data_IF_080489383445
#
_entry.id   IF_080489383445
#
_cell.length_a   1.000
_cell.length_b   1.000
_cell.length_c   1.000
_cell.angle_alpha   90.00
_cell.angle_beta   90.00
_cell.angle_gamma   90.00
#
_symmetry.space_group_name_H-M   'P 1'
#
loop_
_entity.id
_entity.type
_entity.pdbx_description
1 polymer ?
#
# COMPACT_ATOMS: atom_id res chain seq x y z
N UNK A 1 -3.22 -20.45 -28.97
CA UNK A 1 -2.24 -19.29 -27.59
C UNK A 1 -1.36 -20.85 -27.11
N UNK A 2 -0.53 -19.92 -26.75
CA UNK A 2 0.57 -21.70 -26.29
C UNK A 2 -0.16 -21.78 -24.70
N UNK A 3 -0.83 -22.85 -24.52
CA UNK A 3 -0.99 -23.28 -23.44
C UNK A 3 -0.31 -23.06 -21.95
N UNK A 4 0.90 -23.47 -22.31
CA UNK A 4 1.85 -23.15 -21.27
C UNK A 4 1.87 -21.62 -20.67
N UNK A 5 1.94 -20.35 -21.56
CA UNK A 5 1.62 -19.24 -21.53
C UNK A 5 0.39 -19.19 -20.81
N UNK A 6 -0.73 -19.95 -21.09
CA UNK A 6 -2.08 -19.35 -20.45
C UNK A 6 -1.49 -19.83 -18.77
N UNK A 7 -1.40 -21.38 -18.60
CA UNK A 7 -1.30 -21.86 -17.32
C UNK A 7 -0.28 -20.92 -16.88
N UNK A 8 0.76 -20.38 -16.75
CA UNK A 8 1.96 -19.22 -16.11
C UNK A 8 0.74 -18.05 -15.87
N UNK A 9 0.41 -17.49 -16.74
CA UNK A 9 -0.30 -15.98 -16.24
C UNK A 9 -1.45 -16.48 -15.43
N UNK A 10 -2.60 -17.33 -15.38
CA UNK A 10 -3.53 -17.99 -14.50
C UNK A 10 -3.26 -18.63 -13.25
N UNK A 11 -2.05 -19.06 -13.37
CA UNK A 11 -1.21 -19.62 -12.19
C UNK A 11 -0.78 -18.14 -11.19
N UNK A 12 -0.38 -17.79 -12.14
CA UNK A 12 0.24 -16.22 -11.35
C UNK A 12 -1.03 -15.23 -10.60
N UNK A 13 -2.22 -15.12 -11.47
CA UNK A 13 -3.36 -14.21 -10.82
C UNK A 13 -4.08 -15.15 -10.24
N UNK A 14 -4.19 -16.34 -9.99
CA UNK A 14 -4.97 -17.10 -8.86
C UNK A 14 -4.04 -16.61 -7.40
N UNK A 15 -2.79 -16.46 -7.66
CA UNK A 15 -1.96 -16.28 -6.37
C UNK A 15 -1.51 -15.06 -5.81
N UNK A 16 -2.52 -13.87 -7.25
CA UNK A 16 -2.06 -12.18 -6.60
C UNK A 16 -3.02 -11.78 -5.93
N UNK A 17 -3.25 -10.99 -4.98
CA UNK A 17 -3.82 -10.30 -3.89
C UNK A 17 -3.47 -8.96 -4.13
N UNK A 18 -4.16 -7.53 -4.18
CA UNK A 18 -3.92 -6.54 -3.73
C UNK A 18 -4.69 -5.93 -2.55
N UNK A 19 -4.35 -5.31 -1.69
CA UNK A 19 -5.33 -4.33 -0.31
C UNK A 19 -5.27 -3.38 -0.82
N UNK A 20 -6.89 -3.05 -0.71
CA UNK A 20 -6.94 -1.55 -1.12
C UNK A 20 -7.31 -0.29 -0.07
N UNK A 21 -7.35 0.65 0.30
CA UNK A 21 -6.99 1.82 1.50
C UNK A 21 -8.58 2.52 0.66
N UNK A 22 -8.87 1.99 2.44
CA UNK A 22 -10.03 2.45 2.75
C UNK A 22 -10.45 4.56 2.46
N UNK A 23 -9.22 5.11 2.72
CA UNK A 23 -8.96 6.26 2.49
C UNK A 23 -8.95 6.71 1.23
N UNK A 24 -8.21 6.09 0.00
CA UNK A 24 -8.52 6.20 -1.20
C UNK A 24 -10.12 6.63 -1.59
N UNK A 25 -11.21 6.14 -1.04
CA UNK A 25 -12.61 6.08 -1.48
C UNK A 25 -13.28 7.70 -0.61
N UNK A 26 -12.84 8.44 0.07
CA UNK A 26 -12.93 9.41 0.81
C UNK A 26 -12.46 10.60 -0.06
N UNK A 27 -12.79 11.86 0.62
CA UNK A 27 -12.44 13.10 -0.12
C UNK A 27 -11.24 13.39 1.00
N UNK A 28 -10.29 12.53 0.86
CA UNK A 28 -9.12 13.13 1.69
C UNK A 28 -8.02 13.92 1.33
N UNK A 29 -7.93 15.00 2.27
CA UNK A 29 -6.64 16.28 1.36
C UNK A 29 -5.53 15.30 1.67
N UNK A 30 -4.25 15.62 0.94
CA UNK A 30 -3.23 15.78 0.79
C UNK A 30 -2.67 16.98 0.91
N UNK A 31 -1.58 17.53 0.50
CA UNK A 31 -0.69 18.89 0.84
C UNK A 31 -1.49 19.81 1.01
N UNK A 32 -2.37 20.07 -0.25
CA UNK A 32 -2.81 21.40 -0.33
C UNK A 32 -4.60 21.67 -0.28
N UNK A 33 -4.98 20.62 0.40
CA UNK A 33 -6.18 20.68 0.81
C UNK A 33 -6.73 19.90 -0.62
N UNK A 34 -8.26 19.80 -0.77
CA UNK A 34 -8.77 18.99 -1.30
C UNK A 34 -10.07 19.42 -2.61
N UNK A 35 -10.21 18.72 -3.54
CA UNK A 35 -11.39 18.83 -4.46
C UNK A 35 -12.41 18.05 -4.32
N UNK A 36 -13.67 18.47 -3.47
CA UNK A 36 -14.67 17.60 -3.17
C UNK A 36 -15.00 16.83 -4.48
N UNK A 37 -15.25 15.17 -4.19
CA UNK A 37 -16.42 14.80 -5.23
C UNK A 37 -17.52 14.14 -4.44
N UNK A 38 -18.78 14.42 -5.02
CA UNK A 38 -20.01 14.06 -4.79
C UNK A 38 -20.06 12.55 -3.70
N UNK A 39 -19.61 11.53 -5.18
CA UNK A 39 -19.31 10.41 -4.89
C UNK A 39 -18.86 9.77 -3.74
N UNK A 40 -17.43 10.88 -3.15
CA UNK A 40 -16.47 10.29 -2.22
C UNK A 40 -17.59 9.49 -1.25
N UNK A 41 -17.35 8.69 -0.78
CA UNK A 41 -17.29 7.94 0.92
C UNK A 41 -17.37 8.39 1.67
N UNK A 42 -18.14 9.20 3.28
CA UNK A 42 -18.18 9.88 4.36
C UNK A 42 -18.06 9.06 5.30
N UNK A 43 -18.58 7.65 5.49
CA UNK A 43 -18.94 6.74 6.39
C UNK A 43 -17.65 5.57 5.92
N UNK A 44 -17.55 4.82 7.34
CA UNK A 44 -17.13 3.41 7.25
C UNK A 44 -17.99 2.49 6.47
N UNK A 45 -19.39 1.63 6.27
CA UNK A 45 -19.90 1.72 5.89
C UNK A 45 -19.80 1.67 3.98
N UNK A 46 -19.65 2.81 4.30
CA UNK A 46 -19.50 3.52 2.50
C UNK A 46 -18.28 2.93 1.53
N UNK A 47 -17.11 2.95 2.74
CA UNK A 47 -15.94 2.60 2.15
C UNK A 47 -15.98 1.45 1.81
N UNK A 48 -16.79 0.45 3.00
CA UNK A 48 -16.80 -1.28 2.39
C UNK A 48 -17.46 -1.07 0.97
N UNK A 49 -18.77 -0.61 1.11
CA UNK A 49 -19.46 -0.83 0.16
C UNK A 49 -18.54 -0.60 -0.84
N UNK A 50 -17.87 0.30 -1.31
CA UNK A 50 -17.09 1.09 -2.66
C UNK A 50 -15.83 0.09 -2.85
N UNK A 51 -15.34 -0.90 -1.58
CA UNK A 51 -14.30 -1.58 -2.10
C UNK A 51 -15.20 -2.81 -2.18
N UNK A 52 -16.34 -3.17 -1.87
CA UNK A 52 -16.84 -4.37 -2.35
C UNK A 52 -16.87 -4.07 -3.73
N UNK A 53 -17.52 -2.89 -3.89
CA UNK A 53 -17.73 -2.85 -5.93
C UNK A 53 -16.44 -3.29 -6.60
N UNK A 54 -15.17 -3.16 -5.93
CA UNK A 54 -13.76 -3.25 -6.66
C UNK A 54 -13.66 -4.48 -6.75
N UNK A 55 -13.54 -5.20 -5.66
CA UNK A 55 -13.29 -6.46 -5.38
C UNK A 55 -14.43 -7.52 -6.30
N UNK A 56 -15.36 -7.36 -6.05
CA UNK A 56 -16.61 -8.16 -7.00
C UNK A 56 -16.24 -7.55 -8.65
N UNK A 57 -15.78 -6.87 -9.16
CA UNK A 57 -15.12 -6.57 -10.38
C UNK A 57 -13.92 -7.27 -10.87
N UNK A 58 -12.98 -7.00 -9.72
CA UNK A 58 -11.36 -6.97 -9.92
C UNK A 58 -11.27 -8.66 -9.49
N UNK A 59 -11.70 -9.51 -8.60
CA UNK A 59 -11.46 -10.60 -8.17
C UNK A 59 -9.91 -10.48 -7.31
N UNK A 60 -9.52 -9.61 -6.91
CA UNK A 60 -8.25 -9.47 -6.09
C UNK A 60 -7.77 -8.69 -4.91
N UNK A 61 -8.86 -8.09 -4.63
CA UNK A 61 -9.08 -7.11 -3.69
C UNK A 61 -9.78 -7.51 -2.41
N UNK A 62 -9.33 -8.64 -1.90
CA UNK A 62 -10.10 -9.33 -0.71
C UNK A 62 -10.48 -8.55 0.81
N UNK A 63 -9.62 -7.67 0.83
CA UNK A 63 -9.09 -6.28 2.04
C UNK A 63 -8.85 -5.15 1.95
N UNK A 64 -9.39 -4.37 3.05
CA UNK A 64 -9.50 -3.37 2.79
C UNK A 64 -8.20 -2.55 4.17
N UNK A 65 -7.62 -1.61 3.99
CA UNK A 65 -6.68 -0.75 4.99
C UNK A 65 -7.53 0.09 5.56
N UNK A 66 -6.99 -0.01 7.28
CA UNK A 66 -8.18 0.78 7.98
C UNK A 66 -7.00 2.05 8.47
N UNK A 67 -7.73 2.88 9.15
CA UNK A 67 -6.43 4.30 9.66
C UNK A 67 -7.62 3.93 10.89
N UNK A 68 -6.99 4.27 11.93
CA UNK A 68 -7.54 3.84 13.28
C UNK A 68 -8.81 5.28 13.76
N UNK A 69 -8.58 6.46 13.52
CA UNK A 69 -9.12 7.53 13.89
C UNK A 69 -10.17 7.69 13.24
N UNK A 70 -10.03 7.64 11.99
CA UNK A 70 -11.11 7.73 10.14
C UNK A 70 -12.30 6.58 10.18
N UNK A 71 -11.43 5.81 11.05
CA UNK A 71 -12.35 4.12 10.86
C UNK A 71 -13.01 3.62 11.59
N UNK A 72 -12.47 3.95 12.20
CA UNK A 72 -12.88 3.42 13.65
C UNK A 72 -12.79 4.29 15.26
N UNK A 73 -13.72 5.28 15.14
CA UNK A 73 -13.20 6.53 15.59
C UNK A 73 -13.72 5.95 17.33
N UNK A 74 -14.69 5.32 17.72
CA UNK A 74 -14.63 4.40 19.04
C UNK A 74 -13.80 3.34 19.29
N UNK A 75 -12.50 3.29 18.59
CA UNK A 75 -11.54 2.32 18.88
C UNK A 75 -12.14 1.18 19.33
N UNK A 76 -11.96 0.08 20.15
CA UNK A 76 -12.29 -1.07 20.24
C UNK A 76 -14.31 -1.07 19.90
N UNK A 77 -14.52 -0.66 21.03
CA UNK A 77 -16.39 -0.17 20.09
C UNK A 77 -16.30 -0.35 18.88
N UNK A 78 -15.88 0.41 17.86
CA UNK A 78 -16.24 0.02 16.81
C UNK A 78 -15.75 -0.86 16.15
N UNK A 79 -15.49 -2.24 16.66
CA UNK A 79 -15.07 -3.32 16.14
C UNK A 79 -15.84 -4.46 15.59
N UNK A 80 -17.26 -4.44 16.05
CA UNK A 80 -18.19 -5.04 16.06
C UNK A 80 -18.97 -4.58 14.16
N UNK A 81 -19.00 -3.15 14.76
CA UNK A 81 -19.31 -2.84 13.18
C UNK A 81 -18.57 -3.07 11.93
N UNK A 82 -17.35 -2.79 12.31
CA UNK A 82 -16.26 -3.28 11.20
C UNK A 82 -16.52 -4.57 10.46
N UNK A 83 -16.70 -5.65 11.54
CA UNK A 83 -16.63 -7.39 11.42
C UNK A 83 -17.92 -7.43 10.62
N UNK A 84 -19.28 -6.31 10.82
CA UNK A 84 -20.51 -6.42 10.43
C UNK A 84 -20.74 -6.44 8.86
N UNK A 85 -19.79 -4.84 8.46
CA UNK A 85 -19.56 -4.33 7.39
C UNK A 85 -18.90 -5.41 6.48
N UNK A 86 -17.56 -5.99 7.18
CA UNK A 86 -16.58 -6.90 6.38
C UNK A 86 -17.66 -8.40 5.86
N UNK A 87 -18.53 -9.04 6.65
CA UNK A 87 -19.59 -9.57 6.45
C UNK A 87 -20.53 -9.18 4.88
N UNK A 88 -21.14 -8.05 5.45
CA UNK A 88 -22.19 -7.57 4.36
C UNK A 88 -21.55 -7.60 3.29
N UNK A 89 -20.22 -7.09 2.57
CA UNK A 89 -19.50 -6.43 1.64
C UNK A 89 -18.67 -7.57 1.31
N UNK A 90 -18.37 -8.44 1.49
CA UNK A 90 -17.52 -9.77 1.43
C UNK A 90 -15.91 -8.96 1.52
N UNK A 91 -15.41 -8.02 1.86
CA UNK A 91 -14.36 -7.30 2.07
C UNK A 91 -13.32 -7.87 3.79
N UNK A 92 -12.81 -8.14 3.58
CA UNK A 92 -12.03 -8.53 4.80
C UNK A 92 -11.41 -7.21 5.67
N UNK A 93 -11.21 -7.14 6.64
CA UNK A 93 -9.95 -6.00 7.55
C UNK A 93 -8.86 -6.24 6.94
N UNK A 94 -7.63 -5.38 6.75
CA UNK A 94 -6.58 -5.62 6.10
C UNK A 94 -5.48 -4.94 7.14
N UNK A 95 -4.71 -4.09 6.56
CA UNK A 95 -3.88 -3.78 7.41
C UNK A 95 -4.28 -2.23 8.35
N UNK A 96 -3.97 -2.38 9.87
CA UNK A 96 -4.29 -1.39 10.28
C UNK A 96 -2.94 0.04 10.69
N UNK A 97 -3.36 0.88 10.21
CA UNK A 97 -2.71 2.11 10.48
C UNK A 97 -2.85 3.00 11.71
N UNK A 98 -2.29 2.87 12.06
CA UNK A 98 -1.68 4.30 13.33
C UNK A 98 -1.83 5.60 13.14
N UNK A 99 -2.78 6.27 13.39
CA UNK A 99 -3.00 7.92 12.67
C UNK A 99 -1.57 8.73 14.22
N UNK A 100 -0.42 8.91 13.38
CA UNK A 100 0.79 9.28 14.85
C UNK A 100 0.98 10.49 13.87
N UNK A 101 0.18 11.16 13.06
CA UNK A 101 0.58 12.47 12.25
C UNK A 101 -0.28 13.64 12.10
N UNK A 102 -1.35 13.50 12.67
CA UNK A 102 -2.49 14.36 12.51
C UNK A 102 -2.79 15.40 13.62
N UNK A 103 -2.78 14.75 14.57
CA UNK A 103 -2.81 15.60 15.69
C UNK A 103 -2.08 16.52 16.47
N UNK A 104 -2.28 17.90 16.44
CA UNK A 104 -1.75 19.39 17.00
C UNK A 104 -0.77 18.86 17.83
N UNK A 105 -0.71 17.87 18.48
CA UNK A 105 0.17 17.60 19.85
C UNK A 105 1.61 16.60 19.15
N UNK A 106 1.38 16.20 17.89
CA UNK A 106 2.99 15.54 16.98
C UNK A 106 3.44 16.83 16.40
N UNK A 107 3.04 17.84 16.42
CA UNK A 107 3.84 19.37 16.00
C UNK A 107 5.56 18.95 15.91
N UNK A 108 6.07 18.21 17.02
CA UNK A 108 7.54 18.08 17.21
C UNK A 108 7.85 16.45 17.24
N UNK A 109 6.89 15.78 16.23
CA UNK A 109 6.97 14.24 16.10
C UNK A 109 6.24 13.62 16.89
N UNK A 110 5.96 12.50 16.64
CA UNK A 110 5.62 11.42 17.53
C UNK A 110 5.83 10.66 18.62
N UNK A 111 6.90 9.85 18.13
CA UNK A 111 7.71 8.82 18.72
C UNK A 111 9.07 9.46 19.19
N UNK A 112 9.27 10.23 18.29
CA UNK A 112 10.63 10.84 18.61
C UNK A 112 10.49 12.60 18.72
N UNK A 113 9.26 12.74 19.34
CA UNK A 113 8.62 14.01 20.44
C UNK A 113 9.79 14.52 21.61
N UNK A 114 10.45 15.46 21.60
CA UNK A 114 10.80 15.83 22.83
C UNK A 114 10.04 15.80 23.97
N UNK A 115 8.79 16.03 24.64
CA UNK A 115 7.93 15.73 25.16
C UNK A 115 7.35 14.44 25.47
N UNK A 116 7.96 13.66 26.67
CA UNK A 116 7.92 12.57 27.18
C UNK A 116 6.27 12.15 27.28
N UNK A 117 5.50 13.25 27.44
CA UNK A 117 3.82 12.87 27.83
C UNK A 117 3.42 12.43 26.35
N UNK A 118 3.87 13.08 25.44
CA UNK A 118 3.67 13.02 23.74
C UNK A 118 3.75 11.61 23.56
N UNK A 119 5.01 11.43 23.75
CA UNK A 119 5.78 10.06 23.37
C UNK A 119 4.60 9.31 23.50
N UNK A 120 4.52 9.06 25.44
CA UNK A 120 3.85 8.30 25.96
C UNK A 120 1.86 7.93 25.26
N UNK A 121 1.69 9.34 24.90
CA UNK A 121 0.46 9.15 23.84
C UNK A 121 0.33 8.67 23.02
N UNK A 122 1.40 8.82 21.98
CA UNK A 122 1.85 7.59 20.24
C UNK A 122 1.99 6.61 21.09
N UNK A 123 2.60 6.28 22.00
CA UNK A 123 2.51 4.72 22.54
C UNK A 123 1.21 3.77 22.89
N UNK A 124 0.76 4.50 23.35
CA UNK A 124 -1.12 4.56 23.79
C UNK A 124 -1.90 4.26 22.54
N UNK A 125 -1.57 5.28 21.37
CA UNK A 125 -2.49 4.97 20.62
C UNK A 125 -1.75 3.87 19.63
N UNK A 126 -0.52 3.59 19.52
CA UNK A 126 0.39 2.50 18.63
C UNK A 126 -0.37 1.49 19.46
N UNK A 127 -0.57 0.90 20.64
CA UNK A 127 -0.82 -0.07 21.45
C UNK A 127 -2.95 -0.69 21.49
N UNK A 128 -3.22 0.58 21.55
CA UNK A 128 -4.72 0.96 20.68
C UNK A 128 -4.72 -0.09 19.28
N UNK A 129 -4.02 0.63 18.15
CA UNK A 129 -4.11 -0.25 17.22
C UNK A 129 -3.96 -0.92 17.43
N UNK A 130 -2.51 -1.84 18.11
CA UNK A 130 -2.65 -3.30 17.49
C UNK A 130 -3.62 -4.08 18.26
N UNK A 131 -4.36 -4.03 19.82
CA UNK A 131 -5.29 -4.43 20.17
C UNK A 131 -6.16 -4.51 18.91
N UNK A 132 -6.79 -3.17 17.92
CA UNK A 132 -7.67 -3.37 17.07
C UNK A 132 -7.35 -4.59 16.01
N UNK A 133 -6.17 -4.18 15.36
CA UNK A 133 -5.99 -5.41 14.89
C UNK A 133 -6.09 -6.65 15.48
N UNK A 134 -5.65 -7.23 16.21
CA UNK A 134 -5.84 -8.13 17.01
C UNK A 134 -7.49 -8.57 16.88
N UNK A 135 -8.26 -8.05 17.27
CA UNK A 135 -9.28 -8.22 16.98
C UNK A 135 -10.56 -8.06 15.79
N UNK A 136 -10.02 -7.69 15.10
CA UNK A 136 -9.79 -7.88 14.12
C UNK A 136 -9.55 -9.24 12.54
N UNK A 137 -8.17 -10.12 13.36
CA UNK A 137 -7.67 -10.59 13.08
C UNK A 137 -7.05 -10.20 12.02
N UNK A 138 -6.25 -9.09 11.94
CA UNK A 138 -5.58 -8.40 11.12
C UNK A 138 -3.92 -9.19 11.17
N UNK A 139 -3.47 -9.08 10.42
CA UNK A 139 -2.06 -9.56 10.41
C UNK A 139 -0.99 -8.47 10.41
N UNK A 140 -1.17 -7.30 10.00
CA UNK A 140 -0.38 -6.13 9.57
C UNK A 140 -0.76 -4.93 10.37
N UNK A 141 0.32 -4.08 11.14
CA UNK A 141 0.30 -2.63 11.82
C UNK A 141 1.32 -2.10 10.79
N UNK A 142 0.54 -1.18 9.89
CA UNK A 142 1.65 -0.64 8.81
C UNK A 142 1.79 0.73 9.75
N UNK A 143 3.33 1.11 10.11
CA UNK A 143 3.70 2.51 10.62
C UNK A 143 4.07 3.58 9.97
N UNK A 144 3.78 4.65 9.49
CA UNK A 144 3.99 5.41 8.68
C UNK A 144 4.54 6.92 9.61
N UNK A 145 5.17 7.61 9.83
CA UNK A 145 5.93 8.74 10.80
C UNK A 145 5.91 10.07 10.03
N UNK A 146 5.29 11.19 10.28
CA UNK A 146 5.85 12.77 10.09
C UNK A 146 6.77 12.82 10.29
N UNK A 147 7.31 12.81 12.13
CA UNK A 147 8.32 12.68 12.85
C UNK A 147 10.29 13.33 12.00
N UNK A 148 10.61 14.59 12.05
CA UNK A 148 11.53 14.55 11.22
C UNK A 148 12.30 16.02 11.89
N UNK A 149 13.36 16.28 10.99
CA UNK A 149 14.62 17.43 11.66
C UNK A 149 14.92 18.14 10.28
N UNK A 150 15.22 18.95 10.35
CA UNK A 150 16.07 19.73 9.07
C UNK A 150 17.41 19.96 9.62
N UNK A 151 17.94 20.14 10.70
CA UNK A 151 19.21 19.80 11.14
C UNK A 151 19.70 19.81 12.43
N UNK A 152 20.90 19.45 12.91
CA UNK A 152 21.19 19.24 14.20
C UNK A 152 20.60 20.92 15.32
N UNK A 153 20.44 22.04 14.62
CA UNK A 153 19.85 23.45 15.58
C UNK A 153 18.96 22.90 15.80
N UNK A 154 17.90 22.21 15.54
CA UNK A 154 16.11 21.97 15.58
C UNK A 154 16.04 21.00 16.55
N UNK A 155 17.13 19.96 16.50
CA UNK A 155 16.57 18.85 17.56
C UNK A 155 18.46 17.97 17.79
N UNK A 156 18.01 17.08 18.75
CA UNK A 156 19.16 16.14 18.62
C UNK A 156 19.18 15.09 18.38
N UNK A 157 19.49 14.76 17.12
CA UNK A 157 19.17 13.80 15.71
C UNK A 157 19.43 12.10 16.45
N UNK A 158 20.29 12.00 17.14
CA UNK A 158 20.84 10.86 17.72
C UNK A 158 19.70 10.48 19.11
N UNK A 159 19.21 11.75 19.85
CA UNK A 159 18.37 11.83 20.47
C UNK A 159 16.89 10.95 20.27
N UNK A 160 16.52 11.68 19.08
CA UNK A 160 15.24 11.76 18.24
C UNK A 160 15.27 9.85 17.75
N UNK A 161 16.20 9.11 17.25
CA UNK A 161 16.73 7.95 17.20
C UNK A 161 16.49 6.82 18.12
N UNK A 162 16.63 7.15 19.32
CA UNK A 162 16.91 6.42 20.51
C UNK A 162 15.62 6.74 21.19
N UNK A 163 14.99 7.65 20.95
CA UNK A 163 13.09 7.70 21.16
C UNK A 163 12.68 6.51 20.52
N UNK A 164 12.78 6.76 19.17
CA UNK A 164 12.15 5.60 17.93
C UNK A 164 12.76 4.56 18.28
N UNK A 165 13.46 3.98 18.40
CA UNK A 165 13.96 2.52 18.34
C UNK A 165 13.05 2.15 20.32
N UNK A 166 12.99 2.93 20.93
CA UNK A 166 12.53 2.54 22.16
C UNK A 166 11.03 2.29 21.76
N UNK A 167 10.55 3.10 21.22
CA UNK A 167 8.97 3.20 21.31
C UNK A 167 8.37 2.48 19.89
N UNK A 168 9.48 1.66 19.47
CA UNK A 168 8.95 0.69 18.42
C UNK A 168 9.20 -0.62 18.87
N UNK A 169 10.12 -0.57 19.83
CA UNK A 169 10.36 -2.20 20.61
C UNK A 169 9.13 -2.11 21.30
N UNK A 170 8.84 -1.17 21.92
CA UNK A 170 7.75 -1.19 23.15
C UNK A 170 6.10 -1.63 22.44
N UNK A 171 6.04 -0.55 21.14
CA UNK A 171 5.15 -1.25 20.13
C UNK A 171 5.13 -2.53 20.14
N UNK A 172 6.32 -3.09 19.23
CA UNK A 172 6.26 -4.88 18.52
C UNK A 172 6.37 -5.80 19.60
N UNK A 173 6.36 -5.50 21.06
CA UNK A 173 6.39 -6.37 22.58
C UNK A 173 4.99 -6.22 22.28
N UNK A 174 3.78 -5.64 22.03
CA UNK A 174 1.93 -5.92 21.98
C UNK A 174 1.71 -6.64 20.87
N UNK A 175 2.65 -6.78 19.81
CA UNK A 175 1.96 -7.61 18.37
C UNK A 175 1.64 -9.18 19.24
N UNK A 176 0.45 -9.48 18.11
CA UNK A 176 0.10 -10.95 18.15
C UNK A 176 1.03 -11.75 17.85
N UNK A 177 0.73 -12.92 17.97
CA UNK A 177 1.99 -13.86 17.46
C UNK A 177 1.80 -14.00 15.86
N UNK A 178 0.65 -13.59 15.46
CA UNK A 178 0.35 -13.34 14.11
C UNK A 178 0.85 -11.86 13.06
N UNK A 179 0.91 -10.93 14.17
CA UNK A 179 0.79 -9.97 13.90
C UNK A 179 2.06 -9.43 13.20
N UNK A 180 2.65 -8.74 12.06
CA UNK A 180 3.99 -7.95 11.51
C UNK A 180 3.70 -6.37 11.93
N UNK A 181 4.56 -5.76 12.06
CA UNK A 181 5.06 -4.46 12.24
C UNK A 181 5.81 -4.49 10.77
N UNK A 182 4.73 -3.46 10.20
CA UNK A 182 5.58 -2.95 9.15
C UNK A 182 6.19 -1.37 9.24
N UNK A 183 7.35 -1.06 8.79
CA UNK A 183 7.90 0.50 8.77
C UNK A 183 7.74 1.02 7.39
N UNK A 184 7.23 1.87 7.06
CA UNK A 184 7.25 2.68 5.87
C UNK A 184 7.85 3.99 6.26
N UNK A 185 8.82 4.19 5.05
CA UNK A 185 10.29 5.52 5.08
C UNK A 185 9.29 6.38 3.95
N UNK A 186 9.79 7.42 4.23
CA UNK A 186 9.49 8.63 3.45
C UNK A 186 10.61 9.88 3.41
N UNK A 187 11.51 10.36 2.37
CA UNK A 187 12.77 10.94 2.40
C UNK A 187 12.03 12.60 3.11
N UNK A 188 11.00 13.17 2.62
CA UNK A 188 10.35 14.39 3.17
C UNK A 188 9.16 14.60 3.22
N UNK A 189 8.36 15.17 3.73
CA UNK A 189 7.14 15.61 4.00
C UNK A 189 6.63 14.70 5.70
N UNK A 190 5.33 14.82 5.41
CA UNK A 190 4.57 16.22 5.07
C UNK A 190 4.62 17.69 5.54
N UNK A 191 5.46 17.75 6.38
CA UNK A 191 5.77 18.78 6.65
C UNK A 191 7.31 19.48 5.89
N UNK A 192 7.61 20.94 6.59
CA UNK A 192 8.78 21.24 5.72
C UNK A 192 10.26 20.90 6.04
N UNK A 193 10.37 19.66 6.63
CA UNK A 193 11.60 19.45 6.91
C UNK A 193 11.53 17.50 6.21
N UNK A 194 13.08 17.23 6.60
CA UNK A 194 13.31 15.91 6.17
C UNK A 194 12.71 14.71 7.18
N UNK A 195 12.32 13.83 7.50
CA UNK A 195 11.50 12.71 7.98
C UNK A 195 12.92 11.85 8.95
N UNK A 196 12.40 11.66 10.06
CA UNK A 196 13.24 10.11 10.78
C UNK A 196 13.66 9.13 9.72
N UNK A 197 12.60 8.59 9.20
CA UNK A 197 12.93 7.65 8.88
C UNK A 197 12.43 8.02 7.17
N UNK A 198 13.79 8.23 6.62
CA UNK A 198 13.92 8.77 5.06
C UNK A 198 14.22 7.89 4.47
N UNK A 199 14.86 6.56 4.54
CA UNK A 199 14.66 5.82 3.37
C UNK A 199 14.85 4.40 4.08
N UNK A 200 15.29 3.48 2.88
CA UNK A 200 14.76 1.97 3.20
C UNK A 200 15.94 1.39 4.10
N UNK A 201 17.44 2.25 4.05
CA UNK A 201 18.33 1.96 5.12
C UNK A 201 17.89 2.16 6.26
N UNK A 202 17.56 3.42 6.79
CA UNK A 202 16.89 3.94 8.40
C UNK A 202 15.43 3.12 8.29
N UNK A 203 14.50 2.27 7.96
CA UNK A 203 13.36 1.94 7.82
C UNK A 203 13.67 0.22 8.54
N UNK A 204 15.06 -0.09 7.48
CA UNK A 204 15.50 -1.34 8.21
C UNK A 204 16.29 -1.61 9.74
N UNK A 205 17.31 -0.15 9.70
CA UNK A 205 17.98 -0.09 11.24
C UNK A 205 16.86 -0.04 12.20
N UNK A 206 15.67 0.78 12.39
CA UNK A 206 14.83 0.12 12.87
C UNK A 206 13.92 -0.98 12.89
N UNK A 207 13.49 -1.26 11.60
CA UNK A 207 12.84 -2.58 12.04
C UNK A 207 13.55 -3.94 12.58
N UNK A 208 15.22 -4.11 12.61
CA UNK A 208 15.98 -4.97 13.27
C UNK A 208 15.66 -4.38 15.06
N UNK A 209 16.18 -3.34 14.80
CA UNK A 209 16.15 -2.48 16.45
C UNK A 209 14.36 -3.12 17.11
N UNK A 210 13.61 -2.82 16.53
CA UNK A 210 12.09 -2.99 16.43
C UNK A 210 11.60 -4.64 17.40
N UNK A 211 12.35 -5.63 16.27
CA UNK A 211 11.82 -6.47 16.78
C UNK A 211 12.01 -7.89 15.90
N UNK A 212 11.95 -8.90 15.94
CA UNK A 212 11.97 -9.90 14.70
C UNK A 212 10.89 -9.91 13.65
N UNK A 213 9.52 -9.52 14.30
CA UNK A 213 8.35 -9.48 13.50
C UNK A 213 7.55 -8.22 13.07
N UNK A 214 9.10 -6.97 12.70
CA UNK A 214 8.94 -5.56 12.11
C UNK A 214 9.86 -6.17 10.80
N UNK A 215 9.34 -5.05 9.77
CA UNK A 215 9.48 -5.41 8.60
C UNK A 215 9.70 -3.84 7.92
N UNK A 216 10.10 -3.99 6.53
CA UNK A 216 10.40 -2.45 5.91
C UNK A 216 9.02 -2.31 4.96
N UNK A 217 8.52 -1.47 4.93
CA UNK A 217 7.90 -1.69 3.51
C UNK A 217 7.92 -0.45 2.87
N UNK A 218 7.90 -0.62 1.17
CA UNK A 218 8.20 -0.23 0.37
C UNK A 218 7.04 0.68 -0.20
N UNK A 219 7.04 2.11 0.15
CA UNK A 219 6.25 3.20 -0.59
C UNK A 219 6.83 3.16 -2.30
N UNK A 220 6.00 3.11 -3.19
CA UNK A 220 6.82 2.99 -4.65
C UNK A 220 7.04 4.58 -4.86
N UNK A 221 6.21 5.64 -4.23
CA UNK A 221 5.89 6.99 -4.17
C UNK A 221 7.00 7.81 -3.66
N UNK A 222 7.23 7.09 -2.42
CA UNK A 222 8.77 7.96 -1.87
C UNK A 222 9.89 7.69 -1.79
N UNK A 223 10.09 8.15 -2.99
CA UNK A 223 11.42 7.54 -3.70
C UNK A 223 12.12 8.96 -4.82
N UNK A 224 13.24 9.11 -4.69
CA UNK A 224 13.74 10.22 -5.77
C UNK A 224 13.75 9.59 -6.76
N UNK A 225 13.58 10.33 -7.94
CA UNK A 225 13.16 10.27 -8.98
C UNK A 225 14.16 9.11 -9.92
N UNK A 226 15.69 9.19 -9.42
CA UNK A 226 16.93 8.39 -9.77
C UNK A 226 17.18 7.40 -8.84
N UNK A 227 16.34 6.74 -7.90
CA UNK A 227 16.49 5.62 -6.89
C UNK A 227 16.08 4.51 -7.74
N UNK A 228 17.26 3.42 -7.92
CA UNK A 228 16.71 2.15 -8.00
C UNK A 228 16.29 1.24 -7.00
N UNK A 229 14.54 1.46 -7.17
CA UNK A 229 13.59 0.65 -6.46
C UNK A 229 13.66 -1.07 -6.26
N UNK A 230 14.11 -1.49 -7.64
CA UNK A 230 14.11 -3.21 -7.60
C UNK A 230 14.96 -3.55 -7.14
N UNK A 231 16.29 -2.66 -7.00
CA UNK A 231 17.57 -3.24 -5.75
C UNK A 231 16.88 -3.03 -5.00
N UNK A 232 16.70 -2.21 -4.68
CA UNK A 232 15.94 -1.69 -3.01
C UNK A 232 14.77 -3.24 -2.73
N UNK A 233 14.09 -3.55 -3.19
CA UNK A 233 13.57 -4.58 -3.61
C UNK A 233 14.09 -6.15 -3.54
N UNK A 234 15.31 -6.40 -3.91
CA UNK A 234 16.06 -7.32 -4.03
C UNK A 234 16.82 -7.75 -2.60
N UNK A 235 17.36 -6.02 -2.29
CA UNK A 235 18.42 -6.82 -0.98
C UNK A 235 17.30 -6.54 0.32
N UNK A 236 16.24 -5.79 0.42
CA UNK A 236 15.54 -5.93 1.30
C UNK A 236 14.60 -7.99 1.33
N UNK A 237 14.72 -8.59 0.36
CA UNK A 237 14.01 -9.69 0.07
C UNK A 237 15.28 -10.80 0.20
N UNK A 238 16.88 -10.14 0.16
CA UNK A 238 17.90 -11.16 0.68
C UNK A 238 18.01 -11.19 2.01
N UNK A 239 17.83 -9.73 2.74
CA UNK A 239 17.92 -9.94 3.91
C UNK A 239 16.36 -10.22 4.58
N UNK A 240 15.88 -10.82 3.99
CA UNK A 240 14.18 -11.14 4.66
C UNK A 240 13.32 -9.88 5.54
N UNK A 241 14.11 -9.12 4.77
CA UNK A 241 13.26 -8.01 5.93
C UNK A 241 12.34 -6.98 5.01
N UNK A 242 11.93 -7.08 3.58
CA UNK A 242 10.86 -6.96 2.97
C UNK A 242 9.47 -7.44 3.51
N UNK A 243 8.54 -6.85 3.95
CA UNK A 243 7.16 -7.09 4.60
C UNK A 243 5.93 -6.67 3.40
N UNK A 244 6.29 -5.28 3.20
CA UNK A 244 4.85 -4.96 2.27
C UNK A 244 5.59 -3.91 1.32
N UNK A 245 4.21 -3.63 0.41
CA UNK A 245 4.27 -2.62 -0.66
C UNK A 245 3.37 -1.67 -0.48
N UNK A 246 3.44 -0.34 -0.35
CA UNK A 246 2.39 0.60 -0.95
C UNK A 246 2.62 0.99 -2.36
N UNK A 247 1.36 0.28 -3.52
CA UNK A 247 1.77 1.03 -4.75
C UNK A 247 0.93 2.00 -5.27
N UNK A 248 1.63 2.90 -6.06
CA UNK A 248 1.17 4.22 -6.58
C UNK A 248 2.45 4.13 -7.58
N UNK A 249 2.22 5.41 -8.24
CA UNK A 249 3.23 5.79 -9.39
C UNK A 249 3.66 7.51 -9.11
N UNK A 250 4.77 7.84 -9.42
CA UNK A 250 5.14 9.05 -9.24
C UNK A 250 6.26 9.72 -10.18
N UNK A 251 6.00 10.90 -10.29
CA UNK A 251 6.70 11.75 -11.48
C UNK A 251 7.89 12.63 -10.25
N UNK A 252 7.65 13.68 -9.55
CA UNK A 252 7.89 14.57 -9.19
C UNK A 252 8.59 14.41 -7.60
N UNK A 253 7.34 14.03 -6.78
CA UNK A 253 7.66 14.04 -5.46
C UNK A 253 6.27 12.44 -5.17
N UNK A 254 5.41 12.63 -3.93
CA UNK A 254 4.88 11.48 -3.84
C UNK A 254 3.36 12.01 -4.25
N UNK A 255 3.19 11.94 -5.78
CA UNK A 255 2.41 12.16 -6.63
C UNK A 255 0.90 11.17 -6.54
N UNK A 256 0.88 9.72 -5.55
CA UNK A 256 -0.42 9.12 -5.61
C UNK A 256 -0.60 8.73 -7.16
N UNK A 257 -0.19 8.72 -7.74
CA UNK A 257 -0.96 8.19 -9.43
C UNK A 257 -1.20 6.82 -9.17
N UNK A 258 -1.72 6.13 -10.35
CA UNK A 258 -2.69 5.21 -10.44
C UNK A 258 -0.75 4.26 -10.95
N UNK A 259 -1.16 3.17 -10.40
CA UNK A 259 0.21 1.82 -10.83
C UNK A 259 0.42 2.19 -11.97
N UNK A 260 1.59 2.06 -13.09
CA UNK A 260 2.09 2.12 -13.95
C UNK A 260 1.54 2.91 -15.15
N UNK A 261 1.16 4.27 -14.41
CA UNK A 261 0.98 5.47 -14.96
C UNK A 261 2.25 6.43 -15.61
N UNK A 262 3.17 6.16 -15.32
CA UNK A 262 4.18 7.02 -15.54
C UNK A 262 5.77 6.07 -16.06
N UNK A 263 5.86 4.88 -14.76
CA UNK A 263 7.03 3.69 -15.46
C UNK A 263 6.17 2.53 -15.00
N UNK A 264 5.39 2.17 -16.00
CA UNK A 264 4.91 0.14 -15.77
C UNK A 264 6.01 -0.32 -15.69
N UNK A 265 7.14 -0.17 -16.76
CA UNK A 265 8.51 -1.05 -16.43
C UNK A 265 9.23 -1.09 -15.16
N UNK A 266 9.23 -0.07 -14.44
CA UNK A 266 9.71 -0.06 -13.15
C UNK A 266 9.05 -0.95 -12.36
N UNK A 267 7.65 -0.94 -12.00
CA UNK A 267 6.25 -1.74 -11.64
C UNK A 267 6.70 -2.96 -11.94
N UNK A 268 6.94 -3.58 -13.36
CA UNK A 268 7.04 -4.53 -13.75
C UNK A 268 8.31 -5.05 -13.36
N UNK A 269 9.51 -4.48 -13.23
CA UNK A 269 10.97 -5.02 -12.45
C UNK A 269 10.84 -5.10 -11.22
N UNK A 270 9.74 -4.50 -10.48
CA UNK A 270 9.42 -4.44 -8.74
C UNK A 270 8.95 -6.19 -8.86
N UNK A 271 7.98 -6.84 -9.69
CA UNK A 271 7.38 -7.84 -9.68
C UNK A 271 8.16 -9.17 -10.11
N UNK A 272 9.00 -8.24 -11.03
CA UNK A 272 10.12 -9.63 -11.21
C UNK A 272 10.73 -10.20 -10.23
N UNK A 273 11.57 -8.74 -9.49
CA UNK A 273 12.59 -9.25 -8.11
C UNK A 273 12.05 -9.98 -7.41
N UNK A 274 10.35 -10.00 -6.95
CA UNK A 274 9.60 -11.02 -5.94
C UNK A 274 9.82 -11.91 -6.61
N UNK A 275 8.64 -12.42 -7.94
CA UNK A 275 9.08 -13.87 -8.40
C UNK A 275 10.09 -14.40 -8.77
N UNK A 276 11.69 -13.52 -9.04
CA UNK A 276 12.60 -14.08 -9.13
C UNK A 276 13.43 -14.77 -8.39
N UNK A 277 12.92 -14.32 -6.58
CA UNK A 277 13.27 -14.29 -5.23
C UNK A 277 12.57 -16.04 -4.92
N UNK A 278 11.32 -15.86 -5.00
CA UNK A 278 10.49 -17.34 -5.36
C UNK A 278 11.07 -18.19 -6.26
N UNK A 279 11.28 -18.41 -7.30
CA UNK A 279 11.77 -19.15 -8.34
C UNK A 279 13.32 -19.49 -7.69
N UNK A 280 14.31 -18.24 -7.18
CA UNK A 280 15.59 -18.99 -7.16
C UNK A 280 15.73 -19.66 -5.35
N UNK A 281 15.09 -19.80 -4.84
CA UNK A 281 14.67 -19.67 -3.26
C UNK A 281 14.11 -21.48 -3.28
N UNK A 282 13.12 -21.70 -3.97
CA UNK A 282 11.78 -22.18 -3.86
C UNK A 282 10.73 -21.88 -2.87
N UNK A 283 11.01 -20.44 -1.80
CA UNK A 283 10.23 -20.16 -0.96
C UNK A 283 8.71 -18.94 -1.66
N UNK A 284 8.05 -18.65 -0.64
CA UNK A 284 7.31 -17.40 -0.94
C UNK A 284 8.20 -16.20 -0.62
N UNK A 285 7.83 -15.02 -0.84
CA UNK A 285 8.14 -14.19 -0.47
C UNK A 285 7.36 -13.62 0.80
N UNK A 286 6.55 -13.92 0.58
CA UNK A 286 5.08 -13.53 1.85
C UNK A 286 5.56 -11.86 2.21
N UNK A 287 5.41 -11.37 1.43
CA UNK A 287 5.29 -9.68 0.78
C UNK A 287 3.92 -9.45 1.04
N UNK A 288 3.59 -8.51 1.78
CA UNK A 288 1.72 -7.75 1.46
C UNK A 288 1.78 -6.74 0.32
N UNK A 289 1.02 -6.67 -0.69
CA UNK A 289 0.76 -5.91 -2.10
C UNK A 289 -0.61 -4.99 -1.42
N UNK A 290 -0.19 -3.95 -1.53
CA UNK A 290 -1.09 -3.01 -1.37
C UNK A 290 -1.16 -1.71 -1.81
N UNK A 291 -2.33 -0.67 -1.67
CA UNK A 291 -2.14 0.32 -2.93
C UNK A 291 -2.06 1.63 -1.76
N UNK A 292 -1.37 2.58 -1.86
CA UNK A 292 -2.01 3.88 -1.33
C UNK A 292 -1.86 4.92 -2.40
N UNK A 293 -3.05 5.05 -2.43
CA UNK A 293 -3.50 6.61 -3.16
C UNK A 293 -5.13 7.44 -2.76
N UNK A 294 -4.66 8.52 -3.29
CA UNK A 294 -5.69 9.17 -2.88
C UNK A 294 -6.31 9.92 -3.98
N UNK A 295 -7.17 9.92 -4.96
CA UNK A 295 -7.13 11.00 -6.07
C UNK A 295 -8.28 11.53 -5.58
N UNK A 296 -8.14 13.44 -6.13
CA UNK A 296 -8.75 14.01 -5.61
C UNK A 296 -9.60 14.78 -7.47
N UNK A 297 -8.74 14.52 -8.82
CA UNK A 297 -9.69 14.87 -9.84
C UNK A 297 -10.10 13.68 -10.75
N UNK A 298 -9.69 11.98 -10.29
CA UNK A 298 -10.37 11.42 -11.19
C UNK A 298 -11.15 10.10 -9.53
N UNK A 299 -12.55 10.42 -10.45
CA UNK A 299 -13.54 9.47 -9.46
C UNK A 299 -12.85 8.26 -8.49
N UNK A 300 -13.65 7.99 -7.54
CA UNK A 300 -12.38 7.06 -6.63
C UNK A 300 -12.36 5.78 -6.76
N UNK A 301 -13.45 5.14 -7.30
CA UNK A 301 -13.61 3.73 -7.52
C UNK A 301 -13.29 3.74 -9.07
N UNK A 302 -13.01 4.63 -9.98
CA UNK A 302 -12.79 4.35 -11.04
C UNK A 302 -11.10 4.09 -11.27
N UNK A 303 -10.73 5.24 -10.24
CA UNK A 303 -9.30 5.31 -10.17
C UNK A 303 -8.45 3.87 -9.80
N UNK A 304 -9.23 3.11 -8.39
CA UNK A 304 -8.89 1.92 -8.08
C UNK A 304 -9.07 0.97 -8.55
N UNK A 305 -9.96 0.53 -9.46
CA UNK A 305 -10.37 -0.23 -10.81
C UNK A 305 -9.02 -0.07 -11.52
N UNK A 306 -8.97 0.99 -11.89
CA UNK A 306 -7.73 1.29 -13.31
C UNK A 306 -6.50 0.67 -12.41
N UNK A 307 -5.79 1.22 -11.07
CA UNK A 307 -4.90 0.69 -10.52
C UNK A 307 -4.57 -0.78 -10.19
N UNK A 308 -5.81 -0.98 -10.46
CA UNK A 308 -5.88 -3.01 -9.77
C UNK A 308 -5.76 -3.72 -11.10
N UNK A 309 -6.51 -2.98 -12.40
CA UNK A 309 -6.49 -3.59 -13.45
C UNK A 309 -4.97 -3.95 -14.06
N UNK A 310 -4.24 -2.56 -14.05
CA UNK A 310 -3.24 -2.75 -14.16
C UNK A 310 -1.94 -3.37 -13.42
N UNK A 311 -1.93 -3.64 -12.07
CA UNK A 311 -1.32 -4.45 -10.99
C UNK A 311 -1.43 -6.13 -11.53
N UNK A 312 -2.62 -6.56 -11.82
CA UNK A 312 -3.24 -7.76 -12.76
C UNK A 312 -2.15 -7.86 -14.06
N UNK A 313 -1.58 -7.04 -14.72
CA UNK A 313 -1.51 -7.27 -15.87
C UNK A 313 0.24 -7.15 -15.90
N UNK A 314 0.85 -5.92 -15.14
CA UNK A 314 2.60 -5.62 -14.52
C UNK A 314 2.61 -6.92 -13.82
N UNK A 315 1.50 -8.06 -12.98
CA UNK A 315 2.25 -9.05 -12.11
C UNK A 315 2.35 -10.29 -13.52
N UNK A 316 1.00 -10.37 -14.16
CA UNK A 316 1.20 -11.67 -15.47
C UNK A 316 1.97 -11.57 -16.33
N UNK A 317 2.98 -10.41 -16.41
CA UNK A 317 3.89 -10.33 -17.45
C UNK A 317 4.88 -10.29 -16.40
N UNK A 318 4.91 -10.22 -15.46
CA UNK A 318 6.51 -10.61 -14.58
C UNK A 318 6.66 -12.15 -14.67
N UNK A 319 5.80 -13.29 -14.15
CA UNK A 319 5.45 -14.61 -14.42
C UNK A 319 5.88 -15.14 -15.60
N UNK A 320 5.80 -14.30 -16.64
CA UNK A 320 6.16 -14.66 -18.18
C UNK A 320 7.79 -14.75 -18.21
N UNK A 321 8.75 -13.90 -17.31
CA UNK A 321 10.15 -13.87 -17.42
C UNK A 321 10.57 -15.72 -17.60
N UNK A 322 11.69 -15.35 -18.59
CA UNK A 322 12.09 -16.94 -18.36
C UNK A 322 13.85 -17.11 -17.77
N UNK A 323 13.53 -16.93 -16.25
CA UNK A 323 14.54 -17.03 -15.49
C UNK A 323 15.80 -17.53 -15.49
N UNK A 324 15.89 -18.68 -16.37
CA UNK A 324 16.78 -20.01 -16.30
C UNK A 324 17.60 -19.38 -17.37
N UNK A 325 16.92 -18.59 -18.43
CA UNK A 325 17.86 -18.21 -19.68
C UNK A 325 18.49 -16.79 -19.20
N UNK A 326 17.51 -16.04 -18.38
CA UNK A 326 17.64 -14.56 -17.78
C UNK A 326 19.25 -14.97 -17.31
N UNK A 327 19.51 -15.91 -16.37
CA UNK A 327 20.46 -16.43 -15.02
C UNK A 327 21.39 -16.94 -15.72
N UNK A 328 21.39 -17.51 -17.17
CA UNK A 328 21.97 -18.29 -17.95
C UNK A 328 22.99 -17.30 -18.59
N UNK A 329 22.42 -16.42 -19.33
CA UNK A 329 22.43 -14.49 -19.73
C UNK A 329 23.38 -14.02 -19.04
N UNK A 330 23.21 -13.88 -17.59
CA UNK A 330 23.97 -13.01 -16.70
C UNK A 330 24.87 -13.49 -16.62
N UNK A 331 25.53 -14.80 -15.75
CA UNK A 331 26.38 -15.39 -15.61
C UNK A 331 27.41 -15.37 -16.50
N UNK A 332 27.37 -15.19 -18.01
CA UNK A 332 28.05 -15.03 -19.07
C UNK A 332 28.38 -13.71 -19.27
N UNK A 333 27.76 -12.60 -18.51
CA UNK A 333 27.78 -11.34 -18.63
C UNK A 333 27.06 -11.09 -19.87
N UNK A 334 26.49 -11.71 -20.74
CA UNK A 334 25.90 -11.57 -22.23
C UNK A 334 24.62 -10.55 -21.86
N UNK A 335 24.79 -9.08 -21.86
CA UNK A 335 23.77 -8.08 -21.85
C UNK A 335 22.78 -8.46 -22.51
N UNK A 336 23.14 -8.20 -24.10
CA UNK A 336 21.44 -8.32 -24.88
C UNK A 336 20.45 -9.40 -24.54
N UNK A 337 20.95 -10.94 -24.53
CA UNK A 337 20.42 -11.80 -24.12
C UNK A 337 19.43 -11.34 -22.82
N UNK A 338 20.10 -11.08 -21.81
CA UNK A 338 19.31 -10.70 -20.38
C UNK A 338 18.15 -9.98 -20.89
N UNK A 339 18.32 -8.59 -21.04
CA UNK A 339 17.94 -7.43 -21.47
C UNK A 339 16.63 -8.03 -21.81
N UNK A 340 17.14 -8.63 -23.21
CA UNK A 340 15.56 -9.03 -24.01
C UNK A 340 14.96 -10.48 -23.38
N UNK A 341 15.32 -11.10 -22.06
CA UNK A 341 14.41 -11.70 -21.02
C UNK A 341 13.47 -11.05 -20.54
N UNK A 342 14.06 -10.07 -19.80
CA UNK A 342 13.08 -8.90 -19.06
C UNK A 342 11.79 -7.90 -20.70
N UNK A 343 12.51 -7.74 -21.62
CA UNK A 343 11.43 -7.12 -22.76
C UNK A 343 10.91 -7.47 -23.30
N UNK A 344 10.99 -8.52 -23.77
CA UNK A 344 10.04 -9.36 -24.22
C UNK A 344 9.12 -10.23 -23.02
N UNK A 345 8.82 -10.40 -22.37
CA UNK A 345 7.76 -10.66 -21.00
C UNK A 345 7.28 -9.15 -20.62
N UNK A 346 7.68 -8.51 -21.12
CA UNK A 346 7.25 -6.52 -20.75
C UNK A 346 6.41 -6.66 -21.93
N UNK A 347 7.09 -6.88 -23.15
CA UNK A 347 6.18 -6.54 -24.08
C UNK A 347 5.12 -7.37 -24.67
N UNK A 348 4.79 -8.49 -24.11
CA UNK A 348 3.87 -9.42 -24.35
C UNK A 348 2.49 -9.26 -23.80
N UNK A 349 1.17 -9.03 -25.09
CA UNK A 349 0.28 -8.82 -24.60
C UNK A 349 -0.89 -9.87 -23.98
N UNK A 350 -0.58 -9.57 -22.37
CA UNK A 350 -1.53 -10.34 -21.59
C UNK A 350 -2.91 -10.35 -21.35
N UNK A 351 -3.22 -9.00 -22.10
CA UNK A 351 -4.56 -8.64 -21.18
C UNK A 351 -5.62 -9.42 -22.48
N UNK A 352 -6.09 -10.44 -23.43
CA UNK A 352 -6.76 -11.66 -23.61
C UNK A 352 -6.82 -12.46 -22.93
N UNK A 353 -5.15 -13.11 -22.08
CA UNK A 353 -5.47 -13.67 -21.11
C UNK A 353 -5.94 -13.70 -19.60
N UNK A 354 -5.58 -12.08 -19.37
CA UNK A 354 -6.26 -11.80 -18.21
C UNK A 354 -7.80 -11.73 -18.31
N UNK A 355 -8.71 -11.11 -19.45
CA UNK A 355 -10.24 -10.95 -19.38
C UNK A 355 -10.27 -12.82 -19.78
N UNK A 356 -9.63 -13.64 -20.04
CA UNK A 356 -9.77 -14.75 -20.19
C UNK A 356 -9.64 -15.55 -18.59
N UNK A 357 -9.31 -15.17 -17.85
CA UNK A 357 -9.43 -15.53 -16.36
C UNK A 357 -10.33 -15.08 -15.34
N UNK A 358 -10.03 -13.58 -16.04
CA UNK A 358 -11.62 -13.18 -15.25
C UNK A 358 -13.08 -14.05 -15.70
N UNK A 359 -13.37 -14.22 -16.65
CA UNK A 359 -14.19 -14.85 -17.43
C UNK A 359 -14.40 -16.21 -16.60
N UNK A 360 -13.59 -16.95 -16.78
CA UNK A 360 -13.15 -18.17 -15.94
C UNK A 360 -13.97 -18.24 -14.29
N UNK A 361 -13.32 -16.72 -13.77
CA UNK A 361 -14.30 -16.76 -12.58
C UNK A 361 -15.74 -15.80 -12.37
N UNK A 362 -16.01 -15.71 -13.32
CA UNK A 362 -17.68 -15.28 -13.43
C UNK A 362 -17.29 -14.11 -13.24
N UNK A 363 -16.23 -13.48 -13.47
CA UNK A 363 -15.81 -11.59 -13.72
C UNK A 363 -15.99 -11.14 -15.04
N UNK A 364 -16.05 -9.78 -15.14
CA UNK A 364 -16.28 -9.19 -16.04
C UNK A 364 -14.95 -9.06 -16.60
N UNK A 365 -15.03 -9.41 -17.81
CA UNK A 365 -13.66 -8.76 -18.65
C UNK A 365 -13.18 -7.69 -18.54
N UNK A 366 -14.08 -7.13 -18.55
CA UNK A 366 -13.47 -5.11 -18.55
C UNK A 366 -14.48 -4.52 -16.87
N UNK A 367 -13.35 -4.53 -15.86
CA UNK A 367 -14.25 -4.42 -14.68
C UNK A 367 -14.37 -1.98 -14.55
N UNK A 368 -13.95 -1.95 -15.64
CA UNK A 368 -13.90 -0.71 -15.23
C UNK A 368 -15.72 -0.29 -16.59
N UNK A 369 -15.57 -1.31 -17.25
CA UNK A 369 -16.85 -1.12 -18.56
C UNK A 369 -18.09 -0.92 -17.54
N UNK A 370 -17.94 -2.61 -16.70
CA UNK A 370 -18.81 -3.48 -15.75
C UNK A 370 -19.25 -2.04 -14.81
N UNK A 371 -18.29 -1.75 -13.77
CA UNK A 371 -18.53 -0.35 -13.24
C UNK A 371 -19.82 0.49 -13.63
N UNK A 372 -18.81 1.54 -14.65
CA UNK A 372 -19.48 2.38 -15.17
C UNK A 372 -21.28 2.03 -15.92
N UNK A 373 -21.57 0.66 -16.72
CA UNK A 373 -22.88 0.46 -16.50
C UNK A 373 -23.70 0.13 -15.64
N UNK A 374 -23.13 -0.17 -14.23
CA UNK A 374 -23.90 -0.62 -13.64
C UNK A 374 -24.77 0.77 -12.49
N UNK A 375 -24.46 1.89 -13.15
CA UNK A 375 -24.82 3.09 -12.28
C UNK A 375 -24.83 3.25 -11.30
N UNK A 376 -23.08 2.66 -10.49
CA UNK A 376 -23.47 2.62 -9.01
C UNK A 376 -22.80 4.00 -8.53
N UNK A 377 -22.12 4.71 -9.28
CA UNK A 377 -21.18 5.87 -8.87
C UNK A 377 -21.99 7.15 -9.35
N UNK A 378 -23.32 7.11 -9.87
CA UNK A 378 -23.94 7.99 -10.50
C UNK A 378 -25.22 8.22 -8.87
N UNK A 379 -25.36 6.68 -8.22
CA UNK A 379 -26.74 6.64 -7.50
C UNK A 379 -25.59 6.87 -6.30
N UNK A 380 -24.34 6.71 -5.93
CA UNK A 380 -23.65 7.33 -4.94
C UNK A 380 -22.90 8.27 -5.21
N UNK A 381 -23.03 9.59 -5.81
CA UNK A 381 -23.08 10.57 -6.16
C UNK A 381 -24.53 11.51 -6.01
N UNK A 382 -25.87 10.74 -6.46
CA UNK A 382 -26.69 11.62 -5.53
C UNK A 382 -27.29 11.03 -4.32
N UNK A 383 -26.88 10.24 -3.58
CA UNK A 383 -26.71 9.91 -2.25
C UNK A 383 -26.11 10.71 -1.06
N UNK A 384 -24.55 10.88 -1.70
CA UNK A 384 -23.43 11.28 -0.79
C UNK A 384 -23.23 12.92 -1.05
N UNK A 385 -24.04 13.58 -1.83
CA UNK A 385 -23.99 14.74 -2.50
C UNK A 385 -24.18 15.77 -1.38
N UNK A 386 -24.92 15.85 -0.77
CA UNK A 386 -25.69 16.80 0.53
C UNK A 386 -24.28 16.89 1.62
N UNK A 387 -23.52 15.61 2.17
CA UNK A 387 -22.84 15.15 2.84
C UNK A 387 -21.46 15.91 2.78
N UNK A 388 -21.03 15.71 1.38
CA UNK A 388 -19.83 16.19 0.94
C UNK A 388 -19.99 17.69 0.73
N UNK A 389 -20.87 18.09 0.28
CA UNK A 389 -20.63 19.35 -0.24
C UNK A 389 -21.05 20.33 0.61
N UNK A 390 -22.13 19.99 2.12
CA UNK A 390 -21.59 20.39 3.09
C UNK A 390 -20.25 21.26 4.18
N UNK A 391 -19.41 20.33 3.87
CA UNK A 391 -17.73 20.11 3.73
C UNK A 391 -17.04 21.14 3.11
N UNK A 392 -17.69 21.98 2.34
CA UNK A 392 -16.58 22.89 1.73
C UNK A 392 -17.00 23.79 2.10
N UNK A 393 -16.25 24.13 3.28
CA UNK A 393 -15.28 25.25 3.95
C UNK A 393 -14.46 25.75 3.22
N UNK A 394 -14.60 26.72 2.34
CA UNK A 394 -12.84 27.26 1.73
C UNK A 394 -11.97 27.38 3.22
N UNK A 395 -11.15 27.23 3.05
CA UNK A 395 -9.59 27.74 3.74
C UNK A 395 -9.89 27.27 5.57
N UNK A 396 -9.69 26.37 5.81
CA UNK A 396 -9.70 25.91 7.48
C UNK A 396 -8.88 25.15 7.59
#
# INVERSE_FOLDING_TARGET
MNSDLRDKVFRALDAFSIEIPSWGFANTGTRFGKFIQPGAATTIEEKFSDAGQVHTLTGICPSIALHVLWDLPGGLESVPEVVGLAKRYGIQPGSINPNLFQDQVYKFGSFANPDEEIRKKALEHSELSIQIGKSLQSRLVSYWFTDGSNYPGTANIRQRKRWFEEHLRLSHEQLGSNQTMLIEYKPFEPAFYHTDIADWGMALLFARAAGPRAKVLVDTGHHYAAQNIEQIVAWLLAEEMLGGFHFNDRRYADDDLTIGSIDPYQVFRIFHEIRFFEWETGRSANVAYMIDQSHNLKGKIEATIQTVAMAQELFAKAALVDHRKLVAAQNRSDLIPAESCLQDAFATDVRPLVREWRSAKGLPEDPLEAYLQSGYGERAAKERRARNMSSVSSYA
#
